data_IF_742763872008
#
_entry.id   IF_742763872008
#
_cell.length_a   1.000
_cell.length_b   1.000
_cell.length_c   1.000
_cell.angle_alpha   90.00
_cell.angle_beta   90.00
_cell.angle_gamma   90.00
#
_symmetry.space_group_name_H-M   'P 1'
#
loop_
_entity.id
_entity.type
_entity.pdbx_description
1 polymer ?
#
# COMPACT_ATOMS: atom_id res chain seq x y z
N UNK A 1 22.49 28.30 -13.18
CA UNK A 1 21.04 28.06 -12.71
C UNK A 1 21.58 27.65 -11.40
N UNK A 2 21.47 27.67 -10.24
CA UNK A 2 22.34 27.68 -9.02
C UNK A 2 21.32 25.94 -8.27
N UNK A 3 22.67 25.27 -7.38
CA UNK A 3 22.02 24.42 -6.20
C UNK A 3 21.82 24.55 -5.05
N UNK A 4 20.84 25.86 -4.95
CA UNK A 4 20.55 25.78 -3.73
C UNK A 4 18.96 26.61 -3.52
N UNK A 5 18.12 26.31 -4.20
CA UNK A 5 17.12 26.34 -4.48
C UNK A 5 16.42 25.04 -3.83
N UNK A 6 17.01 23.91 -4.22
CA UNK A 6 16.38 22.36 -3.55
C UNK A 6 16.24 21.92 -2.26
N UNK A 7 17.15 22.56 -1.59
CA UNK A 7 17.31 22.33 -0.27
C UNK A 7 16.24 23.27 1.25
N UNK A 8 15.52 23.70 0.51
CA UNK A 8 14.12 23.70 1.49
C UNK A 8 12.58 23.20 2.12
N UNK A 9 13.37 21.84 1.93
CA UNK A 9 12.68 20.47 2.70
C UNK A 9 13.72 19.92 3.85
N UNK A 10 14.21 20.25 4.38
CA UNK A 10 14.47 19.60 5.60
C UNK A 10 14.84 20.50 6.59
N UNK A 11 14.05 20.70 7.50
CA UNK A 11 14.00 21.56 9.16
C UNK A 11 12.96 20.60 9.87
N UNK A 12 13.88 19.62 11.25
CA UNK A 12 13.35 19.60 12.15
C UNK A 12 11.94 19.08 12.44
N UNK A 13 10.76 18.18 12.85
CA UNK A 13 10.19 18.47 14.21
C UNK A 13 9.92 16.57 14.49
N UNK A 14 10.35 16.38 15.58
CA UNK A 14 10.41 15.55 16.60
C UNK A 14 9.19 15.04 16.61
N UNK A 15 8.39 13.72 16.16
CA UNK A 15 6.83 13.83 16.58
C UNK A 15 5.77 14.16 15.46
N UNK A 16 5.05 13.25 14.88
CA UNK A 16 4.32 13.83 13.80
C UNK A 16 5.14 14.46 12.36
N UNK A 17 4.71 14.08 11.57
CA UNK A 17 3.70 13.08 10.46
C UNK A 17 3.78 13.06 9.04
N UNK A 18 3.43 12.29 8.12
CA UNK A 18 3.35 12.89 6.53
C UNK A 18 3.27 13.74 6.19
N UNK A 19 3.32 13.98 5.66
CA UNK A 19 3.18 15.70 5.12
C UNK A 19 2.08 15.67 4.49
N UNK A 20 1.02 16.09 4.19
CA UNK A 20 0.11 16.13 3.26
C UNK A 20 0.51 16.03 1.88
N UNK A 21 -0.18 15.14 1.27
CA UNK A 21 0.60 14.84 -0.41
C UNK A 21 2.13 13.59 0.15
N UNK A 22 2.42 13.77 0.64
CA UNK A 22 3.54 13.22 0.78
C UNK A 22 2.96 10.95 0.64
N UNK A 23 3.94 11.09 0.16
CA UNK A 23 3.68 9.33 -0.13
C UNK A 23 4.33 8.52 0.85
N UNK A 24 5.82 8.44 0.59
CA UNK A 24 6.11 8.19 2.33
C UNK A 24 8.12 8.48 1.86
N UNK A 25 8.79 8.40 2.76
CA UNK A 25 10.13 8.52 3.02
C UNK A 25 10.62 7.50 3.35
N UNK A 26 12.20 8.15 2.60
CA UNK A 26 13.32 7.01 2.84
C UNK A 26 14.70 7.70 3.42
N UNK A 27 15.13 7.09 4.57
CA UNK A 27 16.49 7.12 5.31
C UNK A 27 17.76 7.26 3.40
N UNK A 28 18.03 8.42 3.44
CA UNK A 28 19.13 8.51 2.35
C UNK A 28 20.44 7.77 2.23
N UNK A 29 20.37 6.82 2.97
CA UNK A 29 22.01 6.07 3.26
C UNK A 29 22.14 5.25 2.79
N UNK A 30 20.72 4.32 1.91
CA UNK A 30 20.97 3.20 1.15
C UNK A 30 20.37 3.13 -0.32
N UNK A 31 20.91 2.69 -1.53
CA UNK A 31 19.76 2.95 -2.33
C UNK A 31 19.38 1.53 -2.11
N UNK A 32 17.87 1.25 -2.69
CA UNK A 32 16.66 0.32 -2.81
C UNK A 32 17.44 -0.33 -4.22
N UNK A 33 17.58 -1.78 -4.08
CA UNK A 33 18.04 -2.90 -5.59
C UNK A 33 17.09 -3.66 -5.90
N UNK A 34 15.81 -4.21 -4.91
CA UNK A 34 14.90 -5.53 -5.14
C UNK A 34 13.53 -4.26 -4.59
N UNK A 35 12.60 -4.57 -5.35
CA UNK A 35 11.81 -4.39 -5.11
C UNK A 35 10.46 -5.50 -5.01
N UNK A 36 9.66 -6.16 -4.30
CA UNK A 36 8.55 -7.09 -3.49
C UNK A 36 7.34 -6.11 -4.17
N UNK A 37 6.40 -6.72 -5.30
CA UNK A 37 5.28 -6.01 -5.01
C UNK A 37 4.01 -6.90 -4.60
N UNK A 38 3.52 -6.47 -4.22
CA UNK A 38 2.65 -7.79 -2.92
C UNK A 38 1.05 -7.05 -3.89
N UNK A 39 0.16 -8.13 -4.81
CA UNK A 39 -0.67 -7.44 -5.48
C UNK A 39 -2.03 -8.28 -4.49
N UNK A 40 -2.98 -7.20 -3.91
CA UNK A 40 -3.97 -7.79 -2.91
C UNK A 40 -5.38 -7.94 -3.97
N UNK A 41 -5.18 -8.39 -4.65
CA UNK A 41 -6.24 -9.12 -5.97
C UNK A 41 -7.65 -9.37 -5.71
N UNK A 42 -8.46 -8.16 -5.88
CA UNK A 42 -9.77 -8.32 -5.85
C UNK A 42 -10.51 -6.70 -5.02
N UNK A 43 -9.22 -5.51 -4.79
CA UNK A 43 -9.38 -4.91 -4.02
C UNK A 43 -10.24 -4.53 -2.86
N UNK A 44 -8.69 -4.31 -2.35
CA UNK A 44 -8.78 -4.39 -0.62
C UNK A 44 -9.10 -3.53 -0.20
N UNK A 45 -10.54 -3.96 0.79
CA UNK A 45 -11.03 -2.90 2.34
C UNK A 45 -10.25 -2.46 3.03
N UNK A 46 -10.11 -0.63 2.11
CA UNK A 46 -9.07 -0.01 2.74
C UNK A 46 -9.89 0.09 4.37
N UNK A 47 -11.21 0.29 4.35
CA UNK A 47 -11.76 0.70 5.80
C UNK A 47 -11.98 -0.60 7.04
N UNK A 48 -11.25 -1.70 6.66
CA UNK A 48 -11.01 -2.53 7.45
C UNK A 48 -9.95 -3.17 7.46
N UNK A 49 -9.25 -2.51 6.49
CA UNK A 49 -7.54 -2.72 6.31
C UNK A 49 -6.74 -1.56 7.68
N UNK A 50 -7.23 -0.47 7.19
CA UNK A 50 -6.45 0.82 8.26
C UNK A 50 -7.95 1.71 8.55
N UNK A 51 -7.88 1.20 10.25
CA UNK A 51 -9.02 1.64 10.55
C UNK A 51 -9.60 3.01 11.09
N UNK A 52 -10.44 4.09 10.21
CA UNK A 52 -10.92 5.18 10.77
C UNK A 52 -11.80 4.91 12.41
N UNK A 53 -11.26 4.61 13.15
CA UNK A 53 -12.23 4.13 14.01
C UNK A 53 -12.23 4.96 15.55
N UNK A 54 -12.44 6.32 14.99
CA UNK A 54 -12.59 7.39 15.77
C UNK A 54 -14.07 8.14 14.94
N UNK A 55 -13.86 7.60 13.52
CA UNK A 55 -15.09 8.81 13.09
C UNK A 55 -16.33 7.99 13.10
N UNK A 56 -17.46 8.36 13.62
CA UNK A 56 -18.60 7.66 14.31
C UNK A 56 -19.28 7.29 12.77
N UNK A 57 -19.31 7.53 11.29
CA UNK A 57 -19.51 7.77 10.48
C UNK A 57 -19.46 6.16 9.74
N UNK A 58 -17.87 5.54 10.38
CA UNK A 58 -17.53 4.48 9.58
C UNK A 58 -18.48 3.07 10.36
N UNK A 59 -19.26 3.35 11.73
CA UNK A 59 -20.20 2.73 12.23
C UNK A 59 -21.42 2.35 11.45
N UNK A 60 -21.88 3.50 10.73
CA UNK A 60 -23.00 4.24 10.41
C UNK A 60 -23.03 3.79 9.32
N UNK A 61 -21.95 3.53 8.59
CA UNK A 61 -21.39 3.02 7.19
C UNK A 61 -21.17 1.53 7.12
N UNK A 62 -20.96 0.55 8.11
CA UNK A 62 -20.46 -0.18 8.17
C UNK A 62 -21.39 -0.65 9.47
N UNK A 63 -22.52 -1.18 9.78
CA UNK A 63 -23.68 -1.74 10.75
C UNK A 63 -22.65 -3.13 11.05
N UNK A 64 -22.72 -4.16 10.33
CA UNK A 64 -21.66 -5.40 10.74
C UNK A 64 -20.14 -5.86 10.27
N UNK A 65 -19.66 -4.88 9.40
CA UNK A 65 -18.30 -5.00 9.03
C UNK A 65 -17.54 -3.83 10.22
N UNK A 66 -18.09 -2.99 10.85
CA UNK A 66 -17.05 -2.20 11.57
C UNK A 66 -16.62 -2.52 12.86
N UNK A 67 -15.56 -2.40 13.38
CA UNK A 67 -14.73 -2.86 14.41
C UNK A 67 -14.91 -2.02 15.53
N UNK A 68 -14.81 -2.91 16.69
CA UNK A 68 -15.19 -1.84 17.97
C UNK A 68 -13.18 -1.11 18.16
N UNK A 69 -13.15 -0.63 19.03
CA UNK A 69 -11.80 0.20 19.77
C UNK A 69 -11.46 -1.17 20.64
N UNK A 70 -11.70 -2.10 21.57
CA UNK A 70 -11.57 -3.47 21.84
C UNK A 70 -10.72 -4.44 20.81
N UNK A 71 -11.37 -4.40 19.47
CA UNK A 71 -10.56 -5.67 18.44
C UNK A 71 -9.85 -4.83 17.56
N UNK A 72 -9.48 -3.58 17.81
CA UNK A 72 -8.51 -2.84 16.73
C UNK A 72 -7.18 -2.59 17.46
N UNK A 73 -5.98 -2.43 16.68
CA UNK A 73 -4.81 -2.22 17.18
C UNK A 73 -4.08 -0.70 16.66
N UNK A 74 -4.78 -0.32 17.45
CA UNK A 74 -4.17 1.83 17.29
C UNK A 74 -3.15 2.09 16.79
N UNK A 75 -2.93 2.69 15.81
CA UNK A 75 -2.11 3.52 15.70
C UNK A 75 -1.48 4.77 16.19
N UNK A 76 -2.72 5.59 16.26
CA UNK A 76 -2.82 6.92 17.17
C UNK A 76 -4.35 6.86 17.47
N UNK A 77 -4.77 8.69 17.98
CA UNK A 77 -5.92 8.34 18.14
C UNK A 77 -7.12 8.20 17.50
N UNK A 78 -6.90 8.18 15.92
CA UNK A 78 -7.97 8.27 14.87
C UNK A 78 -7.70 6.78 14.23
N UNK A 79 -6.67 6.64 13.97
CA UNK A 79 -6.31 5.46 12.93
C UNK A 79 -5.99 4.29 13.69
N UNK A 80 -6.11 3.08 12.74
CA UNK A 80 -5.58 1.44 14.16
C UNK A 80 -5.64 0.55 12.82
N UNK A 81 -5.27 -0.66 12.96
CA UNK A 81 -5.11 -1.83 11.99
C UNK A 81 -6.18 -2.67 12.69
N UNK A 82 -6.32 -3.32 10.92
CA UNK A 82 -6.82 -4.86 11.84
C UNK A 82 -6.57 -5.56 12.21
N UNK A 83 -7.00 -6.28 13.55
CA UNK A 83 -6.47 -7.25 14.13
C UNK A 83 -5.04 -8.47 13.29
N UNK A 84 -5.84 -8.81 12.08
CA UNK A 84 -5.08 -9.47 11.74
C UNK A 84 -3.59 -9.14 11.42
N UNK A 85 -3.80 -7.70 11.09
CA UNK A 85 -2.30 -7.58 11.02
C UNK A 85 -1.05 -6.90 11.88
N UNK A 86 -1.52 -7.58 12.82
CA UNK A 86 -0.53 -7.64 14.73
C UNK A 86 0.71 -8.25 13.97
N UNK A 87 0.69 -9.60 13.22
CA UNK A 87 2.23 -9.38 12.69
C UNK A 87 3.51 -8.43 12.18
N UNK A 88 2.68 -7.21 12.00
CA UNK A 88 3.47 -6.29 10.94
C UNK A 88 3.92 -5.33 11.98
N UNK A 89 3.28 -5.50 13.19
CA UNK A 89 3.86 -4.44 14.60
C UNK A 89 4.75 -4.45 14.96
N UNK A 90 5.81 -5.45 14.49
CA UNK A 90 7.14 -5.49 15.06
C UNK A 90 8.01 -4.46 14.06
N UNK A 91 7.27 -4.40 12.38
CA UNK A 91 8.10 -3.53 11.40
C UNK A 91 7.61 -1.94 11.88
N UNK A 92 6.35 -1.91 11.96
CA UNK A 92 5.35 -0.81 12.77
C UNK A 92 6.56 -0.32 13.53
N UNK A 93 7.13 -0.31 14.73
CA UNK A 93 7.72 -0.58 16.47
C UNK A 93 8.86 0.33 15.39
N UNK A 94 9.70 -1.13 14.76
CA UNK A 94 11.07 -0.89 14.40
C UNK A 94 11.45 0.62 13.11
N UNK A 95 10.22 1.50 13.23
CA UNK A 95 10.00 2.61 12.13
C UNK A 95 9.85 1.96 10.87
N UNK A 96 9.75 1.01 10.30
CA UNK A 96 10.10 0.41 9.10
C UNK A 96 9.03 -0.35 7.86
N UNK A 97 8.22 0.44 8.38
CA UNK A 97 6.65 0.08 8.07
C UNK A 97 6.09 1.67 7.85
N UNK A 98 6.00 1.96 6.24
CA UNK A 98 5.22 3.29 6.02
C UNK A 98 3.58 2.38 5.47
N UNK A 99 2.75 3.59 6.24
CA UNK A 99 1.23 2.91 5.23
C UNK A 99 0.47 4.23 4.58
N UNK A 100 0.30 4.37 3.26
CA UNK A 100 -0.61 5.38 2.53
C UNK A 100 -1.55 5.51 2.63
N UNK A 101 -1.96 6.33 2.88
CA UNK A 101 -3.66 6.10 3.14
C UNK A 101 -4.26 7.48 1.38
N UNK A 102 -5.84 6.85 1.20
CA UNK A 102 -6.20 7.26 -0.12
C UNK A 102 -5.34 7.42 -1.29
N UNK A 103 -4.73 6.01 -1.41
CA UNK A 103 -4.28 5.87 -2.70
C UNK A 103 -5.55 5.02 -4.39
N UNK A 104 -4.94 5.90 -5.10
CA UNK A 104 -6.00 5.24 -6.64
C UNK A 104 -5.32 6.27 -7.47
N UNK A 105 -6.71 6.18 -8.23
CA UNK A 105 -6.55 7.09 -9.61
C UNK A 105 -7.62 7.31 -9.81
N UNK A 106 -7.40 8.42 -10.98
CA UNK A 106 -8.93 9.05 -11.41
C UNK A 106 -9.65 8.06 -12.17
N UNK A 107 -11.15 8.62 -12.32
CA UNK A 107 -11.74 7.66 -13.28
C UNK A 107 -11.53 6.48 -13.13
N UNK A 108 -11.98 6.04 -11.22
CA UNK A 108 -11.20 4.46 -11.59
C UNK A 108 -12.19 3.75 -12.29
N UNK A 109 -11.82 2.40 -12.35
CA UNK A 109 -12.73 1.59 -14.04
C UNK A 109 -12.55 0.26 -12.81
N UNK A 110 -14.15 -0.34 -12.69
CA UNK A 110 -14.57 -1.10 -12.14
C UNK A 110 -14.49 -2.68 -12.32
N UNK A 111 -13.78 -2.88 -13.85
CA UNK A 111 -13.10 -3.52 -14.25
C UNK A 111 -11.58 -4.16 -13.93
N UNK A 112 -11.80 -5.38 -12.95
CA UNK A 112 -10.80 -5.97 -12.68
C UNK A 112 -9.63 -5.98 -13.36
N UNK A 113 -9.90 -6.19 -14.56
CA UNK A 113 -9.17 -6.51 -15.85
C UNK A 113 -7.77 -5.22 -16.05
N UNK A 114 -9.31 -4.48 -16.33
CA UNK A 114 -8.97 -2.53 -16.89
C UNK A 114 -7.81 -1.75 -15.87
N UNK A 115 -8.33 -2.52 -14.30
CA UNK A 115 -7.70 -1.97 -13.42
C UNK A 115 -6.31 -2.37 -13.58
N UNK A 116 -6.08 -3.40 -13.25
CA UNK A 116 -4.74 -4.43 -13.51
C UNK A 116 -3.62 -3.66 -14.43
N UNK A 117 -4.68 -3.37 -15.94
CA UNK A 117 -3.77 -2.77 -17.14
C UNK A 117 -3.33 -1.48 -16.19
N UNK A 118 -4.19 -0.90 -16.18
CA UNK A 118 -3.72 1.02 -15.34
C UNK A 118 -2.58 0.60 -14.61
N UNK A 119 -2.65 -0.28 -13.46
CA UNK A 119 -1.74 -0.09 -12.20
C UNK A 119 -0.38 -0.77 -13.21
N UNK A 120 -0.29 -1.74 -14.41
CA UNK A 120 0.71 -2.29 -14.67
C UNK A 120 1.46 -1.40 -15.56
N UNK A 121 0.74 -0.74 -16.27
CA UNK A 121 1.30 -0.08 -17.53
C UNK A 121 1.28 1.39 -16.66
N UNK A 122 0.51 1.62 -15.75
CA UNK A 122 0.54 3.59 -15.31
C UNK A 122 -0.24 4.51 -16.22
N UNK A 123 -0.79 3.77 -16.41
CA UNK A 123 -1.79 4.58 -18.09
C UNK A 123 -2.79 5.15 -17.55
N UNK A 124 -3.05 6.39 -18.14
CA UNK A 124 -4.15 7.34 -17.42
C UNK A 124 -5.72 5.94 -18.01
N UNK A 125 -7.10 6.03 -16.92
CA UNK A 125 -7.83 5.56 -17.34
C UNK A 125 -8.33 5.29 -18.76
N UNK A 126 -8.39 6.33 -19.21
CA UNK A 126 -8.91 6.50 -20.70
C UNK A 126 -8.06 5.72 -22.08
N UNK A 127 -6.54 5.64 -21.50
CA UNK A 127 -5.46 5.14 -22.17
C UNK A 127 -5.51 3.61 -22.00
N UNK A 128 -5.91 3.02 -22.86
CA UNK A 128 -5.11 1.45 -23.00
C UNK A 128 -3.59 1.29 -23.82
N UNK A 129 -2.69 0.78 -22.66
CA UNK A 129 -1.49 0.30 -23.24
C UNK A 129 -1.42 -1.16 -22.70
N UNK A 130 -0.61 -1.22 -23.12
CA UNK A 130 0.71 -3.21 -23.22
C UNK A 130 1.77 -2.98 -23.05
N UNK A 131 2.38 -2.09 -22.78
CA UNK A 131 3.64 -2.15 -22.09
C UNK A 131 3.93 -1.77 -21.12
N UNK A 132 4.57 -2.84 -20.19
CA UNK A 132 4.95 -2.81 -18.96
C UNK A 132 5.99 -2.25 -19.10
N UNK A 133 6.37 -1.12 -18.13
CA UNK A 133 7.13 0.12 -17.59
C UNK A 133 8.18 -0.74 -16.63
N UNK A 134 7.98 -2.19 -15.87
CA UNK A 134 8.91 -2.60 -14.78
C UNK A 134 8.91 -3.97 -15.61
N UNK A 135 10.57 -4.21 -15.73
CA UNK A 135 10.83 -5.77 -15.81
C UNK A 135 10.74 -6.80 -14.49
N UNK A 136 9.71 -7.83 -14.89
CA UNK A 136 9.41 -8.56 -13.48
C UNK A 136 9.43 -9.91 -13.18
N UNK A 137 10.00 -10.53 -12.26
CA UNK A 137 9.47 -12.14 -12.12
C UNK A 137 8.62 -12.50 -11.05
N UNK A 138 7.86 -13.01 -11.62
CA UNK A 138 6.80 -13.70 -10.84
C UNK A 138 6.75 -14.63 -9.79
N UNK A 139 6.26 -14.66 -8.73
CA UNK A 139 6.87 -15.92 -7.59
C UNK A 139 5.45 -16.37 -7.38
N UNK A 140 5.16 -17.60 -6.82
CA UNK A 140 3.96 -18.31 -6.49
C UNK A 140 3.80 -17.77 -4.70
N UNK A 141 4.69 -17.47 -4.19
CA UNK A 141 4.75 -17.17 -2.48
C UNK A 141 5.31 -15.97 -2.20
N UNK A 142 5.12 -15.67 -0.71
CA UNK A 142 6.32 -14.65 -0.22
C UNK A 142 7.71 -15.45 0.66
N UNK A 143 7.44 -16.94 0.50
CA UNK A 143 8.49 -18.00 0.80
C UNK A 143 9.54 -17.69 -0.47
N UNK A 144 8.65 -18.11 -1.61
CA UNK A 144 9.22 -18.35 -2.96
C UNK A 144 10.02 -16.78 -3.20
N UNK A 145 9.49 -15.98 -3.01
CA UNK A 145 10.11 -14.57 -2.73
C UNK A 145 11.56 -14.27 -1.87
N UNK A 146 10.85 -14.74 -0.48
CA UNK A 146 12.63 -14.71 0.21
C UNK A 146 13.66 -15.78 -0.09
N UNK A 147 13.53 -17.03 -1.03
CA UNK A 147 14.44 -17.86 -1.38
C UNK A 147 15.26 -17.37 -2.37
N UNK A 148 14.59 -16.76 -3.20
CA UNK A 148 14.58 -15.99 -4.33
C UNK A 148 15.85 -15.04 -4.01
N UNK A 149 15.44 -13.81 -2.73
CA UNK A 149 16.05 -13.00 -2.84
C UNK A 149 17.11 -12.78 -2.04
N UNK A 150 16.89 -13.76 -0.93
CA UNK A 150 18.21 -14.50 0.16
C UNK A 150 19.17 -14.92 -0.30
N UNK A 151 19.61 -15.79 -1.70
CA UNK A 151 20.53 -15.81 -2.83
C UNK A 151 20.86 -15.17 -4.19
N UNK A 152 20.17 -13.98 -4.46
CA UNK A 152 20.53 -13.51 -6.02
C UNK A 152 20.41 -12.13 -5.11
N UNK A 153 22.04 -11.69 -5.78
CA UNK A 153 22.16 -10.00 -5.94
C UNK A 153 22.28 -9.78 -7.88
N UNK A 154 21.30 -8.73 -7.79
CA UNK A 154 21.22 -8.34 -9.40
C UNK A 154 22.75 -7.18 -8.97
N UNK A 155 23.23 -7.49 -10.02
CA UNK A 155 24.35 -7.06 -10.75
C UNK A 155 23.64 -5.56 -11.67
N UNK A 156 23.32 -4.90 -11.36
CA UNK A 156 22.74 -3.27 -12.04
C UNK A 156 21.16 -3.85 -11.94
N UNK A 157 20.02 -2.31 -11.87
CA UNK A 157 18.85 -1.74 -11.98
C UNK A 157 18.11 -2.53 -10.33
N UNK A 158 16.65 -2.24 -11.30
CA UNK A 158 16.01 -2.87 -10.04
C UNK A 158 15.09 -3.94 -9.98
N UNK A 159 15.81 -5.17 -9.60
CA UNK A 159 15.07 -6.58 -9.59
C UNK A 159 13.42 -6.22 -8.79
N UNK A 160 12.50 -6.44 -9.50
CA UNK A 160 11.24 -6.68 -9.30
C UNK A 160 10.35 -7.87 -9.06
N UNK A 161 10.23 -8.56 -7.93
CA UNK A 161 9.56 -9.89 -7.74
C UNK A 161 7.99 -9.24 -7.47
N UNK A 162 7.21 -9.83 -7.81
CA UNK A 162 5.71 -9.79 -7.29
C UNK A 162 4.93 -11.08 -6.93
N UNK A 163 3.98 -11.08 -5.87
CA UNK A 163 3.55 -12.27 -4.82
C UNK A 163 2.17 -11.29 -5.40
N UNK A 164 1.16 -12.80 -5.97
CA UNK A 164 -0.04 -12.06 -6.03
C UNK A 164 -0.98 -12.69 -5.01
N UNK A 165 -1.59 -12.20 -3.68
CA UNK A 165 -2.74 -12.78 -3.37
C UNK A 165 -3.84 -12.99 -3.82
N UNK A 166 -4.75 -13.37 -4.09
CA UNK A 166 -6.18 -13.51 -3.93
C UNK A 166 -7.15 -13.61 -3.08
N UNK A 167 -8.38 -13.24 -3.88
CA UNK A 167 -9.47 -13.20 -2.98
C UNK A 167 -10.20 -12.35 -2.11
N UNK A 168 -9.32 -10.75 -2.57
CA UNK A 168 -9.82 -9.35 -2.17
C UNK A 168 -11.06 -9.62 -2.55
N UNK A 169 -11.53 -9.64 -3.38
CA UNK A 169 -13.01 -9.62 -4.47
C UNK A 169 -14.32 -9.78 -3.18
N UNK A 170 -14.42 -9.13 -2.33
CA UNK A 170 -15.60 -9.14 -0.99
C UNK A 170 -16.43 -8.84 -1.06
N UNK A 171 -17.84 -9.43 -2.39
CA UNK A 171 -18.87 -8.64 -2.30
C UNK A 171 -20.05 -9.15 -0.99
N UNK A 172 -19.68 -10.46 0.08
CA UNK A 172 -20.28 -10.90 0.55
C UNK A 172 -19.29 -11.32 1.44
N UNK A 173 -20.13 -12.03 3.06
CA UNK A 173 -19.18 -12.61 3.46
C UNK A 173 -17.98 -11.80 4.38
N UNK A 174 -17.88 -10.73 4.36
CA UNK A 174 -16.83 -10.06 4.02
C UNK A 174 -16.13 -9.97 5.48
N UNK A 175 -16.78 -9.73 6.68
CA UNK A 175 -16.05 -9.82 7.86
C UNK A 175 -14.60 -10.95 7.81
N UNK A 176 -15.45 -12.15 7.58
CA UNK A 176 -14.30 -13.71 8.48
C UNK A 176 -13.45 -13.76 7.17
N UNK A 177 -13.78 -13.20 5.83
CA UNK A 177 -13.23 -13.46 4.60
C UNK A 177 -11.45 -12.91 4.83
N UNK A 178 -12.13 -11.20 4.78
CA UNK A 178 -11.23 -10.27 4.63
C UNK A 178 -10.19 -10.55 5.56
N UNK A 179 -10.45 -10.67 7.29
CA UNK A 179 -9.52 -11.41 7.93
C UNK A 179 -8.56 -12.16 8.04
N UNK A 180 -9.08 -13.15 7.06
CA UNK A 180 -8.19 -14.03 6.86
C UNK A 180 -6.88 -14.03 5.78
N UNK A 181 -7.58 -13.52 4.77
CA UNK A 181 -6.87 -12.86 4.15
C UNK A 181 -5.42 -11.61 4.34
N UNK A 182 -5.62 -11.11 5.56
CA UNK A 182 -5.27 -10.00 6.32
C UNK A 182 -4.36 -11.13 7.07
N UNK A 183 -4.66 -11.60 7.57
CA UNK A 183 -3.71 -12.50 8.36
C UNK A 183 -2.51 -13.42 7.75
N UNK A 184 -2.78 -13.86 6.08
CA UNK A 184 -2.18 -14.61 5.33
C UNK A 184 -0.89 -13.66 4.68
N UNK A 185 -1.44 -12.19 4.74
CA UNK A 185 -0.36 -11.35 4.28
C UNK A 185 0.06 -10.89 5.35
N UNK A 186 0.12 -10.21 6.48
CA UNK A 186 1.10 -10.09 7.78
C UNK A 186 1.77 -10.97 8.13
N UNK A 187 1.35 -12.07 8.15
CA UNK A 187 2.40 -13.82 8.58
C UNK A 187 3.43 -13.65 7.33
N UNK A 188 2.85 -13.42 6.22
CA UNK A 188 4.20 -13.42 5.16
C UNK A 188 5.10 -12.29 5.07
N UNK A 189 4.58 -11.49 5.34
CA UNK A 189 5.15 -10.66 5.07
C UNK A 189 6.10 -10.43 6.96
N UNK A 190 5.68 -10.65 7.68
CA UNK A 190 6.62 -10.77 8.96
C UNK A 190 7.43 -11.98 8.61
N UNK A 191 7.35 -13.14 7.85
CA UNK A 191 8.31 -13.84 7.83
C UNK A 191 9.46 -13.40 5.90
N UNK A 192 9.45 -13.07 5.80
CA UNK A 192 10.04 -12.37 4.45
C UNK A 192 10.80 -11.59 5.34
N UNK A 193 10.31 -10.38 5.87
CA UNK A 193 10.99 -9.42 6.40
C UNK A 193 12.14 -10.16 7.46
N UNK A 194 11.52 -11.52 8.48
CA UNK A 194 12.37 -12.05 9.42
C UNK A 194 13.48 -12.94 8.38
N UNK A 195 13.53 -13.00 7.13
CA UNK A 195 13.97 -13.87 6.37
C UNK A 195 15.27 -13.06 5.35
N UNK A 196 14.97 -11.97 5.11
CA UNK A 196 15.86 -11.01 4.34
C UNK A 196 16.59 -9.93 5.51
N UNK A 197 16.19 -10.19 6.77
CA UNK A 197 16.92 -9.56 7.48
C UNK A 197 18.20 -10.42 8.32
N UNK A 198 17.79 -12.30 8.40
CA UNK A 198 18.86 -12.62 8.41
C UNK A 198 19.62 -13.30 7.36
N UNK A 199 19.07 -12.85 6.47
CA UNK A 199 20.33 -13.04 5.31
C UNK A 199 20.95 -12.02 4.51
N UNK A 200 21.23 -10.54 5.62
CA UNK A 200 21.75 -9.47 5.06
C UNK A 200 21.04 -8.76 4.17
N UNK A 201 19.78 -8.85 3.61
CA UNK A 201 18.88 -8.45 2.30
C UNK A 201 18.09 -7.24 2.76
N UNK A 202 17.69 -7.31 4.16
CA UNK A 202 16.54 -6.28 4.28
C UNK A 202 16.75 -4.58 3.83
N UNK A 203 18.48 -4.59 4.02
CA UNK A 203 18.63 -3.01 4.02
C UNK A 203 18.38 -2.62 2.52
N UNK A 204 18.69 -3.63 1.47
CA UNK A 204 18.00 -2.79 0.40
C UNK A 204 16.80 -3.81 -0.47
N UNK A 205 15.99 -4.54 0.39
CA UNK A 205 14.63 -4.65 -0.40
C UNK A 205 13.78 -3.53 0.05
N UNK A 206 12.73 -3.26 -0.65
CA UNK A 206 11.68 -2.29 -0.44
C UNK A 206 10.16 -3.39 -0.87
N UNK A 207 9.67 -3.29 0.06
CA UNK A 207 7.94 -4.46 -0.33
C UNK A 207 7.42 -3.07 -0.76
N UNK A 208 6.15 -3.34 -1.44
CA UNK A 208 5.54 -2.00 -1.90
C UNK A 208 4.10 -3.22 -1.70
N UNK A 209 2.84 -2.68 -1.42
CA UNK A 209 1.46 -3.16 -1.51
C UNK A 209 0.82 -2.76 -2.81
N UNK A 210 0.03 -3.34 -3.86
CA UNK A 210 -0.67 -2.93 -4.63
C UNK A 210 -2.13 -3.67 -4.38
N UNK A 211 -3.50 -2.98 -5.06
CA UNK A 211 -4.63 -3.19 -4.84
C UNK A 211 -5.19 -2.19 -6.25
N UNK A 212 -5.68 -2.92 -7.33
CA UNK A 212 -6.21 -2.52 -8.11
C UNK A 212 -7.44 -0.69 -8.07
N UNK A 213 -8.07 -1.44 -7.27
CA UNK A 213 -8.76 -0.61 -6.65
C UNK A 213 -9.49 -0.60 -5.03
N UNK A 214 -10.33 0.52 -4.09
CA UNK A 214 -10.34 0.53 -3.43
C UNK A 214 -11.81 -0.25 -3.16
N UNK A 215 -12.98 -0.05 -1.78
CA UNK A 215 -14.25 -0.95 -1.35
C UNK A 215 -14.57 0.39 -1.60
N UNK A 216 -15.91 0.57 -1.28
CA UNK A 216 -17.12 1.42 -0.76
C UNK A 216 -17.13 1.38 0.58
N UNK A 217 -17.38 2.79 1.12
CA UNK A 217 -17.87 3.21 2.07
C UNK A 217 -18.63 2.34 3.10
N UNK A 218 -19.62 2.10 2.62
CA UNK A 218 -21.29 1.97 2.98
C UNK A 218 -20.82 -0.21 2.15
N UNK A 219 -21.59 -0.80 3.66
CA UNK A 219 -21.71 -2.07 3.36
C UNK A 219 -23.15 -2.24 2.76
N UNK A 220 -22.45 -3.53 2.04
CA UNK A 220 -24.13 -3.82 1.12
C UNK A 220 -25.02 -4.86 1.76
N UNK A 221 -26.03 -5.04 1.26
CA UNK A 221 -26.87 -6.23 1.62
C UNK A 221 -26.20 -7.56 2.06
N UNK A 222 -25.32 -7.95 1.35
CA UNK A 222 -24.77 -9.11 1.15
C UNK A 222 -23.94 -9.64 2.31
N UNK A 223 -23.66 -8.40 3.00
CA UNK A 223 -22.37 -8.72 4.47
C UNK A 223 -21.25 -8.39 3.63
N UNK A 224 -21.17 -8.08 2.35
CA UNK A 224 -19.76 -7.14 1.72
C UNK A 224 -19.75 -5.75 1.15
N UNK A 225 -18.98 -6.01 0.35
CA UNK A 225 -18.52 -4.27 -0.02
C UNK A 225 -18.08 -4.05 -1.60
N UNK A 226 -19.16 -3.02 -2.10
CA UNK A 226 -18.68 -2.93 -3.79
C UNK A 226 -17.69 -2.23 -3.84
N UNK A 227 -17.43 -2.51 -5.12
CA UNK A 227 -15.76 -1.34 -5.54
C UNK A 227 -16.05 -0.09 -5.17
N UNK A 228 -14.92 0.32 -4.67
CA UNK A 228 -14.43 2.12 -4.79
C UNK A 228 -13.44 2.21 -4.84
N UNK A 229 -13.20 3.29 -5.00
CA UNK A 229 -11.82 4.38 -5.55
C UNK A 229 -10.53 4.59 -5.07
N UNK A 230 -10.56 4.31 -3.65
CA UNK A 230 -9.36 4.50 -2.51
C UNK A 230 -8.91 3.71 -1.71
N UNK A 231 -7.87 3.02 -1.52
CA UNK A 231 -7.44 1.91 -0.36
C UNK A 231 -5.62 2.62 0.22
N UNK A 232 -5.46 1.61 1.08
CA UNK A 232 -4.11 2.05 2.25
C UNK A 232 -2.91 0.90 1.39
N UNK A 233 -2.13 1.72 1.07
CA UNK A 233 -1.00 0.56 0.24
C UNK A 233 0.05 0.76 1.67
N UNK A 234 0.71 -0.03 1.85
CA UNK A 234 1.76 -0.44 2.66
C UNK A 234 3.41 -0.76 2.17
N UNK A 235 4.38 0.21 2.53
CA UNK A 235 5.65 0.00 2.05
C UNK A 235 6.63 -0.25 3.08
N UNK A 236 7.57 -1.20 3.10
CA UNK A 236 7.67 -2.01 4.16
C UNK A 236 9.62 -1.99 3.45
N UNK A 237 10.52 -2.00 4.53
CA UNK A 237 11.91 -2.01 4.04
C UNK A 237 12.45 -1.33 4.86
N UNK A 238 14.45 -1.58 5.03
CA UNK A 238 14.91 -1.09 6.17
C UNK A 238 15.46 -0.08 6.00
N UNK A 239 15.36 0.72 5.20
CA UNK A 239 15.32 2.31 4.92
C UNK A 239 13.84 3.05 4.34
N UNK A 240 13.08 2.50 5.15
CA UNK A 240 11.44 2.90 4.65
C UNK A 240 11.41 4.00 6.08
N UNK A 241 11.23 5.00 5.98
CA UNK A 241 10.78 6.08 7.36
C UNK A 241 9.44 5.54 7.59
N UNK A 242 9.22 4.82 8.42
CA UNK A 242 7.89 4.23 9.24
C UNK A 242 6.79 5.46 9.42
N UNK A 243 5.61 5.23 9.01
CA UNK A 243 4.02 6.02 9.82
C UNK A 243 3.23 6.28 8.97
N UNK A 244 2.29 6.99 8.96
CA UNK A 244 0.98 7.30 8.09
C UNK A 244 1.14 8.56 7.61
N UNK A 245 1.00 8.24 6.27
CA UNK A 245 1.00 8.79 5.36
C UNK A 245 -0.26 9.37 4.57
N UNK A 246 -0.24 10.37 3.71
CA UNK A 246 -1.32 10.57 2.94
C UNK A 246 -2.73 11.17 3.94
N UNK A 247 -3.67 11.14 3.51
CA UNK A 247 -4.92 12.02 4.42
C UNK A 247 -5.43 10.85 5.24
N UNK A 248 -6.03 10.68 6.13
CA UNK A 248 -7.20 9.57 6.54
C UNK A 248 -8.60 9.73 6.09
N UNK A 249 -8.95 8.77 5.51
CA UNK A 249 -10.14 8.24 4.52
C UNK A 249 -11.24 9.02 4.67
N UNK A 250 -12.04 10.02 4.37
CA UNK A 250 -13.39 11.50 4.37
C UNK A 250 -14.53 10.99 4.16
N UNK A 251 -14.94 10.31 5.08
CA UNK A 251 -16.11 9.46 5.23
C UNK A 251 -17.48 10.39 4.72
N UNK A 252 -17.02 11.88 5.37
CA UNK A 252 -18.33 12.73 5.39
C UNK A 252 -18.61 13.19 3.84
N UNK A 253 -17.52 12.98 2.62
CA UNK A 253 -17.25 13.11 1.69
C UNK A 253 -16.66 12.19 0.66
N UNK A 254 -17.71 11.16 0.62
CA UNK A 254 -18.22 9.84 -0.61
C UNK A 254 -17.74 10.26 -2.06
N UNK A 255 -17.23 9.58 -2.79
CA UNK A 255 -17.63 9.74 -4.50
C UNK A 255 -19.26 9.75 -4.79
N UNK A 256 -19.27 9.84 -6.02
CA UNK A 256 -20.50 9.79 -6.54
C UNK A 256 -21.16 7.65 -6.29
N UNK A 257 -20.34 7.28 -6.37
CA UNK A 257 -20.37 5.98 -6.20
C UNK A 257 -20.13 5.09 -4.36
N UNK A 258 -20.42 6.33 -3.77
CA UNK A 258 -20.23 5.40 -2.12
C UNK A 258 -18.48 4.84 -1.95
N UNK A 259 -17.55 5.45 -2.75
CA UNK A 259 -16.15 4.88 -2.52
C UNK A 259 -15.57 6.43 -1.44
N UNK A 260 -14.60 5.75 -1.34
CA UNK A 260 -13.40 6.98 -0.24
C UNK A 260 -12.64 8.03 -1.40
N UNK A 261 -12.72 8.78 -1.74
CA UNK A 261 -12.30 9.77 -2.41
C UNK A 261 -10.69 9.43 -2.57
N UNK A 262 -9.98 9.92 -3.79
CA UNK A 262 -8.57 9.37 -4.08
C UNK A 262 -7.95 10.69 -3.25
N UNK A 263 -6.73 10.59 -2.98
CA UNK A 263 -6.04 11.76 -2.19
C UNK A 263 -5.09 11.74 -3.29
N UNK A 264 -3.99 10.38 -2.83
CA UNK A 264 -3.05 10.17 -3.51
C UNK A 264 -2.80 9.23 -5.24
N UNK A 265 -2.48 10.09 -6.27
CA UNK A 265 -2.29 9.32 -7.52
C UNK A 265 -1.35 8.01 -7.19
N UNK A 266 -1.49 6.57 -7.52
CA UNK A 266 -0.81 5.45 -7.38
C UNK A 266 0.68 5.56 -8.23
N UNK A 267 0.60 6.57 -9.11
CA UNK A 267 1.73 6.63 -10.03
C UNK A 267 2.55 7.71 -9.28
N UNK A 268 2.49 8.04 -8.38
CA UNK A 268 3.62 8.81 -6.72
C UNK A 268 3.80 7.88 -6.40
N UNK A 269 3.67 6.92 -5.97
CA UNK A 269 4.31 6.11 -4.95
C UNK A 269 5.08 4.93 -5.97
N UNK A 270 5.08 4.94 -7.13
CA UNK A 270 5.84 4.18 -8.19
C UNK A 270 6.97 5.21 -8.16
N UNK A 271 6.78 6.58 -8.17
CA UNK A 271 7.53 7.56 -8.84
C UNK A 271 8.36 7.78 -7.20
N UNK A 272 8.10 7.35 -5.99
CA UNK A 272 8.69 7.40 -4.40
C UNK A 272 9.53 6.28 -4.44
N UNK A 273 9.00 4.95 -4.94
CA UNK A 273 9.93 3.76 -5.28
C UNK A 273 11.38 3.74 -5.97
N UNK A 274 10.57 3.98 -7.63
CA UNK A 274 12.19 4.50 -8.49
C UNK A 274 13.27 5.93 -7.50
N UNK A 275 12.54 6.27 -7.02
CA UNK A 275 13.66 7.17 -6.47
C UNK A 275 14.39 6.96 -5.54
N UNK A 276 13.75 5.88 -4.30
CA UNK A 276 14.33 5.23 -3.30
C UNK A 276 15.84 4.46 -4.50
N UNK A 277 15.09 3.86 -5.14
CA UNK A 277 15.88 2.82 -6.22
C UNK A 277 17.15 3.63 -7.16
N UNK A 278 17.48 5.09 -6.83
CA UNK A 278 18.15 6.20 -8.04
C UNK A 278 17.78 5.87 -8.95
N UNK A 279 16.40 5.32 -9.77
CA UNK A 279 16.35 5.33 -10.68
C UNK A 279 15.23 6.72 -10.71
N UNK A 280 15.79 7.64 -12.08
CA UNK A 280 14.68 8.76 -12.64
C UNK A 280 13.06 8.28 -13.25
N UNK A 281 12.17 8.71 -12.61
CA UNK A 281 10.90 8.03 -12.70
C UNK A 281 10.78 8.82 -14.07
N UNK A 282 9.85 7.75 -14.75
CA UNK A 282 9.40 8.26 -16.39
C UNK A 282 8.41 9.51 -16.12
N UNK A 283 8.41 9.75 -17.28
CA UNK A 283 7.39 10.99 -17.55
C UNK A 283 6.88 10.80 -17.08
N UNK A 284 5.72 9.90 -17.32
CA UNK A 284 3.76 9.37 -17.33
C UNK A 284 4.10 8.96 -15.62
N UNK A 285 5.01 9.31 -14.94
CA UNK A 285 5.11 8.71 -13.36
C UNK A 285 4.91 10.15 -12.69
N UNK A 286 5.02 11.25 -13.06
CA UNK A 286 5.29 12.34 -12.72
C UNK A 286 3.72 13.61 -12.23
N UNK A 287 2.77 12.34 -12.56
CA UNK A 287 1.34 13.36 -12.44
C UNK A 287 1.07 13.54 -11.08
#
# INVERSE_FOLDING_TARGET
>A
MNRRQFLSIAGAFAGWAGGIGETCAFDRSYSVDTLVLVDLDGGNDGLNTVIPYADPRYRALRPNLALSREQVIPLNERTALHPSLLPLMSAWRANELAIVQGVGYDAPNRSHFRSWQIWDTASHADEYRHDDWLARTSVASFDAAARCLATHRTQGGLNAIHVKLHGFDTHENQAHRHAMLLSRFAEGLASLRATLIASGAWHRTLVMTRSEFGRAARENAAGGTDHGAAAPHFLMGGNVRGGLFGMPPRLDRLDADGGVPVDIDFRRLYATVLGAAGIEPLPLLRA
#
